data_IF_260625499486
#
_entry.id   IF_260625499486
#
_cell.length_a   1.000
_cell.length_b   1.000
_cell.length_c   1.000
_cell.angle_alpha   90.00
_cell.angle_beta   90.00
_cell.angle_gamma   90.00
#
_symmetry.space_group_name_H-M   'P 1'
#
loop_
_entity.id
_entity.type
_entity.pdbx_description
1 polymer ?
#
# COMPACT_ATOMS: atom_id res chain seq x y z
N UNK A 1 -15.63 -13.90 -19.79
CA UNK A 1 -16.79 -12.78 -19.06
C UNK A 1 -15.26 -12.10 -18.20
N UNK A 2 -15.09 -11.22 -18.13
CA UNK A 2 -14.01 -10.87 -17.55
C UNK A 2 -15.34 -9.70 -16.16
N UNK A 3 -14.88 -9.58 -14.90
CA UNK A 3 -15.54 -8.12 -14.43
C UNK A 3 -15.17 -7.38 -13.20
N UNK A 4 -14.80 -5.93 -13.58
CA UNK A 4 -14.52 -4.86 -13.03
C UNK A 4 -15.47 -4.17 -12.09
N UNK A 5 -15.67 -4.31 -10.89
CA UNK A 5 -16.25 -3.64 -9.56
C UNK A 5 -15.69 -2.82 -8.87
N UNK A 6 -15.95 -1.93 -8.50
CA UNK A 6 -15.65 -1.02 -7.21
C UNK A 6 -17.05 -1.20 -6.61
N UNK A 7 -16.85 -1.56 -5.24
CA UNK A 7 -17.95 -1.99 -4.12
C UNK A 7 -18.11 -0.89 -3.35
N UNK A 8 -16.53 0.16 -3.11
CA UNK A 8 -16.32 0.69 -2.31
C UNK A 8 -16.86 2.66 -2.58
N UNK A 9 -17.49 3.04 -1.87
CA UNK A 9 -18.13 4.67 -2.40
C UNK A 9 -17.38 5.46 -1.64
N UNK A 10 -16.06 5.93 -2.58
CA UNK A 10 -15.14 6.76 -2.04
C UNK A 10 -15.70 8.34 -1.85
N UNK A 11 -15.49 8.83 -1.09
CA UNK A 11 -15.47 10.45 0.06
C UNK A 11 -14.21 11.54 -0.26
N UNK A 12 -14.39 11.46 -0.75
CA UNK A 12 -13.06 12.66 -0.77
C UNK A 12 -12.78 14.58 -0.83
N UNK A 13 -11.51 15.01 -0.68
CA UNK A 13 -11.54 16.46 -0.63
C UNK A 13 -11.80 17.23 0.64
N UNK A 14 -12.22 18.09 0.28
CA UNK A 14 -11.89 19.13 1.78
C UNK A 14 -13.08 18.70 2.33
N UNK A 15 -13.14 19.12 4.02
CA UNK A 15 -14.71 18.24 5.02
C UNK A 15 -15.20 17.02 4.42
N UNK A 16 -14.38 16.63 3.49
CA UNK A 16 -15.01 14.57 3.40
C UNK A 16 -15.38 14.26 4.86
N UNK A 17 -14.72 14.11 5.98
CA UNK A 17 -15.44 14.09 7.82
C UNK A 17 -16.57 14.19 7.54
N UNK A 18 -16.89 15.20 6.85
CA UNK A 18 -18.50 15.80 7.61
C UNK A 18 -19.19 14.66 7.12
N UNK A 19 -18.94 13.52 6.04
CA UNK A 19 -19.65 12.09 6.45
C UNK A 19 -20.39 11.51 6.95
N UNK A 20 -19.14 11.73 8.21
CA UNK A 20 -19.63 10.97 9.47
C UNK A 20 -20.39 11.35 10.25
N UNK A 21 -21.07 12.48 10.08
CA UNK A 21 -22.27 13.12 11.04
C UNK A 21 -23.74 12.84 9.52
N UNK A 22 -23.98 12.45 8.78
CA UNK A 22 -25.19 12.03 7.85
C UNK A 22 -24.83 10.55 8.19
N UNK A 23 -24.19 9.58 8.54
CA UNK A 23 -24.34 8.21 8.59
C UNK A 23 -25.95 7.81 8.59
N UNK A 24 -26.46 6.98 8.08
CA UNK A 24 -27.31 5.87 8.47
C UNK A 24 -27.52 5.26 9.40
N UNK A 25 -26.32 5.02 10.67
CA UNK A 25 -25.85 4.49 11.19
C UNK A 25 -26.39 5.15 12.65
N UNK A 26 -26.93 4.29 13.56
CA UNK A 26 -26.88 5.20 15.28
C UNK A 26 -25.61 4.47 16.44
N UNK A 27 -25.51 3.45 15.73
CA UNK A 27 -24.44 2.98 16.73
C UNK A 27 -23.23 2.27 16.20
N UNK A 28 -21.58 3.52 16.60
CA UNK A 28 -20.58 3.03 15.60
C UNK A 28 -19.69 2.69 16.81
N UNK A 29 -18.87 1.96 15.99
CA UNK A 29 -17.42 1.47 16.82
C UNK A 29 -16.22 2.04 15.82
N UNK A 30 -15.79 2.92 16.45
CA UNK A 30 -14.28 3.56 16.13
C UNK A 30 -12.95 2.25 16.52
N UNK A 31 -12.35 1.88 15.43
CA UNK A 31 -11.12 0.90 15.83
C UNK A 31 -9.89 1.88 14.90
N UNK A 32 -9.14 2.56 15.77
CA UNK A 32 -7.97 3.01 16.13
C UNK A 32 -6.71 2.56 16.73
N UNK A 33 -5.54 2.98 16.13
CA UNK A 33 -4.54 2.79 17.55
C UNK A 33 -4.14 4.04 18.31
N UNK A 34 -3.60 3.88 19.09
CA UNK A 34 -3.30 4.47 20.42
C UNK A 34 -2.38 6.49 20.76
N UNK A 35 -1.91 6.11 19.15
CA UNK A 35 -1.55 7.49 18.87
C UNK A 35 -2.65 8.37 18.48
N UNK A 36 -3.43 7.59 17.30
CA UNK A 36 -4.68 8.84 17.14
C UNK A 36 -5.58 9.08 18.37
N UNK A 37 -6.09 8.19 18.85
CA UNK A 37 -7.12 7.68 20.34
C UNK A 37 -6.76 8.64 21.19
N UNK A 38 -5.43 8.99 21.77
CA UNK A 38 -4.73 10.13 22.83
C UNK A 38 -4.29 11.47 22.13
N UNK A 39 -4.42 11.42 21.09
CA UNK A 39 -4.22 12.69 19.86
C UNK A 39 -5.45 13.38 19.42
N UNK A 40 -5.07 14.95 19.49
CA UNK A 40 -6.37 15.62 18.60
C UNK A 40 -7.03 15.21 17.67
N UNK A 41 -6.21 14.48 16.68
CA UNK A 41 -6.87 13.50 15.53
C UNK A 41 -7.94 13.09 15.65
N UNK A 42 -8.07 12.60 16.81
CA UNK A 42 -9.57 11.94 17.32
C UNK A 42 -10.80 12.51 17.12
N UNK A 43 -10.88 14.10 17.47
CA UNK A 43 -11.85 14.81 17.12
C UNK A 43 -12.07 14.97 15.87
N UNK A 44 -11.48 14.66 15.09
CA UNK A 44 -11.49 15.37 13.73
C UNK A 44 -12.67 14.02 13.17
N UNK A 45 -12.68 13.13 14.19
CA UNK A 45 -13.81 11.87 13.73
C UNK A 45 -14.76 11.90 14.73
N UNK A 46 -14.72 12.25 16.04
CA UNK A 46 -15.63 11.84 17.17
C UNK A 46 -16.62 13.02 17.27
N UNK A 47 -15.76 14.11 16.75
CA UNK A 47 -17.32 15.66 16.14
C UNK A 47 -18.13 15.35 15.47
N UNK A 48 -17.82 15.38 14.18
CA UNK A 48 -18.73 14.76 13.28
C UNK A 48 -19.72 13.90 13.78
N UNK A 49 -19.48 12.86 14.45
CA UNK A 49 -20.52 11.51 15.10
C UNK A 49 -21.24 11.95 16.37
N UNK A 50 -20.66 13.39 17.01
CA UNK A 50 -21.74 13.61 17.89
C UNK A 50 -22.34 15.00 17.58
N UNK A 51 -22.24 15.97 16.60
CA UNK A 51 -22.88 16.90 15.55
C UNK A 51 -23.95 15.82 15.22
N UNK A 52 -23.95 15.04 14.44
CA UNK A 52 -24.79 13.76 14.04
C UNK A 52 -25.57 12.92 14.91
N UNK A 53 -25.40 13.35 16.25
CA UNK A 53 -26.15 12.37 17.06
C UNK A 53 -26.23 10.95 17.35
N UNK A 54 -24.79 10.55 16.96
CA UNK A 54 -23.98 9.16 16.81
C UNK A 54 -23.72 8.48 18.35
N UNK A 55 -24.27 7.71 18.84
CA UNK A 55 -23.63 6.83 19.60
C UNK A 55 -22.48 6.46 19.31
N UNK A 56 -21.21 6.50 19.77
CA UNK A 56 -20.14 5.36 19.74
C UNK A 56 -19.30 5.09 20.94
N UNK A 57 -18.26 4.21 20.72
CA UNK A 57 -17.38 3.80 21.63
C UNK A 57 -16.07 3.70 20.62
N UNK A 58 -15.02 3.86 21.44
CA UNK A 58 -13.53 3.96 20.63
C UNK A 58 -12.99 2.84 20.99
N UNK A 59 -12.40 1.33 20.40
CA UNK A 59 -10.97 0.55 20.55
C UNK A 59 -10.22 0.89 20.11
N UNK A 60 -9.00 1.43 20.54
CA UNK A 60 -7.99 2.42 20.68
C UNK A 60 -6.59 1.29 20.76
N UNK A 61 -6.80 0.20 21.00
CA UNK A 61 -5.80 -1.15 20.91
C UNK A 61 -4.68 -1.84 19.82
N UNK A 62 -5.59 -1.14 18.76
CA UNK A 62 -4.29 -1.40 17.72
C UNK A 62 -3.11 -1.42 17.27
N UNK A 63 -2.30 -2.13 17.05
CA UNK A 63 -0.81 -2.03 17.06
C UNK A 63 -0.28 -2.49 15.52
N UNK A 64 1.05 -1.99 15.24
CA UNK A 64 1.47 -2.39 14.11
C UNK A 64 1.41 -3.88 13.68
N UNK A 65 1.50 -4.20 12.36
CA UNK A 65 1.03 -5.52 11.71
C UNK A 65 -0.13 -5.84 12.05
N UNK A 66 -0.90 -5.99 12.57
CA UNK A 66 -2.31 -5.97 13.26
C UNK A 66 -2.47 -7.44 13.62
N UNK A 67 -1.44 -7.81 14.67
CA UNK A 67 -1.47 -8.99 15.38
C UNK A 67 -2.80 -9.95 16.09
N UNK A 68 -3.57 -10.86 15.64
CA UNK A 68 -4.00 -11.84 15.81
C UNK A 68 -4.44 -12.04 17.50
N UNK A 69 -3.47 -11.94 18.66
CA UNK A 69 -4.17 -11.40 19.99
C UNK A 69 -5.17 -10.31 20.05
N UNK A 70 -4.54 -9.00 19.29
CA UNK A 70 -5.61 -7.16 19.20
C UNK A 70 -6.56 -7.70 18.46
N UNK A 71 -6.83 -8.86 17.32
CA UNK A 71 -7.40 -8.77 16.39
C UNK A 71 -8.84 -9.13 17.42
N UNK A 72 -8.29 -10.40 18.54
CA UNK A 72 -9.34 -10.91 19.29
C UNK A 72 -10.09 -10.17 20.16
N UNK A 73 -9.12 -9.23 20.82
CA UNK A 73 -9.71 -8.24 21.74
C UNK A 73 -10.77 -7.29 21.30
N UNK A 74 -10.21 -6.92 19.52
CA UNK A 74 -11.29 -6.44 19.14
C UNK A 74 -12.30 -6.57 18.70
N UNK A 75 -12.29 -8.65 18.21
CA UNK A 75 -13.90 -9.16 18.49
C UNK A 75 -14.21 -8.92 19.80
N UNK A 76 -13.71 -9.17 20.59
CA UNK A 76 -14.66 -9.21 22.32
C UNK A 76 -15.35 -7.89 22.11
N UNK A 77 -14.65 -7.02 22.03
CA UNK A 77 -14.96 -5.38 22.13
C UNK A 77 -16.15 -5.46 21.13
N UNK A 78 -16.10 -5.66 20.17
CA UNK A 78 -17.60 -5.75 19.26
C UNK A 78 -18.63 -6.31 19.46
N UNK A 79 -18.47 -7.47 20.13
CA UNK A 79 -19.54 -8.57 20.65
C UNK A 79 -20.31 -7.83 21.79
N UNK A 80 -19.61 -7.30 22.57
CA UNK A 80 -20.18 -6.32 23.47
C UNK A 80 -20.77 -5.04 23.13
N UNK A 81 -20.42 -4.45 22.11
CA UNK A 81 -20.83 -3.03 22.14
C UNK A 81 -22.07 -3.15 21.22
N UNK A 82 -22.10 -4.32 20.22
CA UNK A 82 -23.10 -4.70 19.09
C UNK A 82 -22.95 -3.42 18.32
N UNK A 83 -22.22 -3.17 17.35
CA UNK A 83 -22.08 -1.76 16.66
C UNK A 83 -22.72 -2.01 15.38
N UNK A 84 -23.67 -0.75 14.57
CA UNK A 84 -24.06 -1.35 13.21
C UNK A 84 -23.38 -0.97 12.53
N UNK A 85 -22.18 -0.47 12.39
CA UNK A 85 -21.39 0.52 11.43
C UNK A 85 -19.78 0.30 12.51
N UNK A 86 -18.71 -0.17 11.99
CA UNK A 86 -17.51 -0.15 12.15
C UNK A 86 -16.64 0.81 11.46
N UNK A 87 -15.70 2.02 12.24
CA UNK A 87 -15.14 3.13 11.49
C UNK A 87 -13.85 3.07 11.74
N UNK A 88 -12.98 2.26 10.59
CA UNK A 88 -11.72 1.73 10.81
C UNK A 88 -10.56 3.66 10.66
N UNK A 89 -10.02 3.93 11.79
CA UNK A 89 -9.11 5.04 11.57
C UNK A 89 -7.97 4.56 11.39
N UNK A 90 -6.85 4.97 10.31
CA UNK A 90 -5.37 4.69 10.85
C UNK A 90 -4.81 4.56 9.31
N UNK A 91 -3.75 4.22 9.62
CA UNK A 91 -3.12 3.42 8.42
C UNK A 91 -3.41 1.78 8.09
N UNK A 92 -2.76 1.45 6.89
CA UNK A 92 -2.68 0.06 6.69
C UNK A 92 -3.18 -0.95 7.83
N UNK A 93 -2.30 -1.19 9.16
CA UNK A 93 -2.65 -2.02 10.02
C UNK A 93 -3.76 -2.17 10.48
N UNK A 94 -4.64 -0.83 11.05
CA UNK A 94 -5.69 -0.26 11.67
C UNK A 94 -6.83 -0.60 10.96
N UNK A 95 -6.75 -0.38 9.58
CA UNK A 95 -7.70 -0.79 8.41
C UNK A 95 -8.01 -2.23 8.51
N UNK A 96 -6.70 -3.23 8.91
CA UNK A 96 -6.47 -4.54 8.14
C UNK A 96 -7.14 -5.12 9.57
N UNK A 97 -6.90 -4.75 10.60
CA UNK A 97 -7.02 -4.91 11.82
C UNK A 97 -8.74 -4.70 11.91
N UNK A 98 -9.49 -3.82 11.96
CA UNK A 98 -10.68 -3.84 11.80
C UNK A 98 -11.60 -4.45 10.95
N UNK A 99 -11.04 -4.17 9.66
CA UNK A 99 -11.47 -5.51 8.77
C UNK A 99 -11.55 -6.78 8.87
N UNK A 100 -10.35 -7.64 9.58
CA UNK A 100 -10.23 -8.82 10.60
C UNK A 100 -11.16 -9.23 11.96
N UNK A 101 -11.18 -7.86 12.30
CA UNK A 101 -12.10 -7.91 13.60
C UNK A 101 -13.92 -7.94 13.19
N UNK A 102 -14.16 -7.09 12.31
CA UNK A 102 -15.78 -7.16 11.78
C UNK A 102 -16.12 -8.61 10.82
N UNK A 103 -15.26 -9.14 10.41
CA UNK A 103 -14.92 -9.93 10.04
C UNK A 103 -15.53 -11.73 10.75
N UNK A 104 -14.66 -11.51 11.73
CA UNK A 104 -14.03 -12.80 12.61
C UNK A 104 -15.78 -12.18 13.89
N UNK A 105 -16.16 -11.32 14.19
CA UNK A 105 -16.83 -11.31 14.98
C UNK A 105 -18.47 -11.45 14.14
N UNK A 106 -18.94 -10.71 13.01
CA UNK A 106 -19.81 -11.39 12.40
C UNK A 106 -20.10 -13.28 12.18
N UNK A 107 -18.81 -13.55 11.70
CA UNK A 107 -18.97 -15.10 11.76
C UNK A 107 -19.18 -16.18 13.01
N UNK A 108 -18.74 -15.17 14.00
CA UNK A 108 -19.23 -15.92 15.39
C UNK A 108 -20.43 -16.15 15.96
N UNK A 109 -21.02 -14.71 15.90
CA UNK A 109 -22.57 -14.33 16.36
C UNK A 109 -23.71 -14.61 15.13
N UNK A 110 -23.01 -14.89 14.00
CA UNK A 110 -24.37 -14.71 12.73
C UNK A 110 -25.00 -13.48 12.80
N UNK A 111 -24.55 -12.32 13.18
CA UNK A 111 -24.40 -11.20 12.88
C UNK A 111 -25.98 -10.47 11.49
N UNK A 112 -26.27 -9.60 11.67
CA UNK A 112 -26.65 -9.57 10.20
C UNK A 112 -25.70 -8.54 10.00
N UNK A 113 -25.81 -7.58 8.89
CA UNK A 113 -25.10 -6.40 7.64
C UNK A 113 -24.52 -5.87 8.62
N UNK A 114 -23.20 -5.84 8.98
CA UNK A 114 -22.39 -4.16 9.46
C UNK A 114 -21.81 -3.48 8.53
N UNK A 115 -21.96 -2.22 8.57
CA UNK A 115 -20.99 -1.69 7.77
C UNK A 115 -19.50 -1.22 8.18
N UNK A 116 -18.65 -1.13 7.19
CA UNK A 116 -17.61 -0.92 6.97
C UNK A 116 -17.26 0.56 6.62
N UNK A 117 -16.60 1.66 7.21
CA UNK A 117 -16.40 3.03 6.65
C UNK A 117 -15.24 2.62 7.21
N UNK A 118 -13.97 3.22 5.96
CA UNK A 118 -12.19 3.46 6.27
C UNK A 118 -12.23 4.45 5.68
N UNK A 119 -11.23 5.07 6.52
CA UNK A 119 -10.38 6.54 7.07
C UNK A 119 -8.75 6.30 7.27
N UNK A 120 -8.13 6.24 6.11
CA UNK A 120 -7.00 5.72 6.32
C UNK A 120 -6.16 7.45 6.48
N UNK A 121 -5.18 7.14 7.50
CA UNK A 121 -3.95 8.45 7.92
C UNK A 121 -2.87 8.30 7.30
N UNK A 122 -3.18 7.43 6.37
CA UNK A 122 -1.27 7.61 5.61
C UNK A 122 -1.98 7.58 3.81
N UNK A 123 -1.21 8.20 3.05
CA UNK A 123 -0.95 7.90 1.77
C UNK A 123 -0.15 6.77 0.98
N UNK A 124 -0.53 5.31 1.32
CA UNK A 124 0.24 4.01 0.66
C UNK A 124 -0.31 2.70 0.50
N UNK A 125 -1.12 2.59 1.72
CA UNK A 125 -1.71 1.18 1.33
C UNK A 125 -2.78 0.80 0.66
N UNK A 126 -3.25 1.68 0.41
CA UNK A 126 -5.00 1.59 -0.29
C UNK A 126 -5.64 0.39 -0.08
N UNK A 127 -5.48 0.11 1.48
CA UNK A 127 -6.37 -0.97 1.81
C UNK A 127 -7.78 -0.56 2.41
N UNK A 128 -7.98 0.61 2.37
CA UNK A 128 -9.01 1.39 2.33
C UNK A 128 -10.34 0.89 0.79
N UNK A 129 -9.62 0.70 0.01
CA UNK A 129 -10.32 -0.07 -1.00
C UNK A 129 -10.37 -1.39 -1.34
N UNK A 130 -9.29 -2.32 -0.53
CA UNK A 130 -9.35 -3.45 -1.00
C UNK A 130 -9.77 -4.64 -0.38
N UNK A 131 -10.02 -5.92 -1.20
CA UNK A 131 -10.55 -7.12 -0.80
C UNK A 131 -9.78 -8.17 0.35
N UNK A 132 -8.66 -7.29 1.00
CA UNK A 132 -7.79 -8.33 1.70
C UNK A 132 -7.33 -7.47 2.86
N UNK A 133 -6.72 -8.30 3.95
CA UNK A 133 -6.45 -7.46 5.26
C UNK A 133 -4.61 -8.51 5.49
N UNK A 134 -3.82 -8.10 6.61
CA UNK A 134 -2.92 -8.39 6.51
C UNK A 134 -2.92 -9.07 8.01
N UNK A 135 -3.19 -9.94 8.64
CA UNK A 135 -3.09 -10.52 9.83
C UNK A 135 -1.54 -11.29 10.22
N UNK A 136 -0.81 -10.87 11.16
CA UNK A 136 0.04 -11.50 12.24
C UNK A 136 -0.13 -12.11 12.96
N UNK A 137 -0.11 -13.40 12.85
CA UNK A 137 0.18 -14.63 13.52
C UNK A 137 1.51 -14.50 14.27
N UNK A 138 1.43 -13.65 15.51
CA UNK A 138 2.79 -13.62 16.30
C UNK A 138 3.37 -14.80 16.89
N UNK A 139 2.84 -15.38 17.44
CA UNK A 139 3.42 -17.06 18.06
C UNK A 139 4.10 -17.92 17.20
N UNK A 140 3.74 -18.27 16.22
CA UNK A 140 4.36 -18.67 14.55
C UNK A 140 5.10 -18.38 13.76
N UNK A 141 5.00 -16.84 14.01
CA UNK A 141 5.53 -15.69 12.79
C UNK A 141 5.49 -15.99 11.94
N UNK A 142 4.17 -16.08 11.63
CA UNK A 142 3.66 -16.29 10.00
C UNK A 142 2.55 -15.12 9.63
N UNK A 143 2.81 -14.03 8.87
CA UNK A 143 1.92 -13.07 7.83
C UNK A 143 0.81 -13.82 7.16
N UNK A 144 -0.53 -13.49 7.28
CA UNK A 144 -1.21 -14.14 7.11
C UNK A 144 -1.91 -13.38 6.25
N UNK A 145 -2.17 -13.46 4.54
CA UNK A 145 -3.62 -12.80 3.94
C UNK A 145 -4.85 -13.38 3.88
N UNK A 146 -5.74 -12.49 4.38
CA UNK A 146 -7.34 -12.49 4.63
C UNK A 146 -7.71 -12.08 3.15
N UNK A 147 -8.36 -13.32 2.53
CA UNK A 147 -9.12 -12.68 0.80
C UNK A 147 -10.62 -13.18 0.85
N UNK A 148 -11.27 -11.63 1.06
CA UNK A 148 -12.65 -11.91 1.06
C UNK A 148 -13.23 -10.86 0.43
N UNK A 149 -14.44 -11.13 -0.22
CA UNK A 149 -15.19 -9.71 -0.52
C UNK A 149 -15.87 -9.08 0.01
N UNK A 150 -16.17 -9.90 1.68
CA UNK A 150 -17.00 -9.10 2.67
C UNK A 150 -15.61 -8.04 2.92
N UNK A 151 -13.96 -8.45 3.50
CA UNK A 151 -13.42 -7.27 3.66
C UNK A 151 -13.13 -6.04 2.87
N UNK A 152 -13.98 -5.86 2.15
CA UNK A 152 -14.41 -4.45 1.18
C UNK A 152 -15.62 -3.40 1.94
N UNK A 153 -14.28 -2.61 2.37
CA UNK A 153 -15.28 -1.17 3.21
C UNK A 153 -15.99 -0.70 2.22
N UNK A 154 -17.35 -0.84 2.95
CA UNK A 154 -18.55 -0.29 2.19
C UNK A 154 -18.60 1.32 1.73
N UNK A 155 -17.79 2.35 2.19
CA UNK A 155 -17.35 3.58 2.33
C UNK A 155 -15.70 3.77 2.32
N UNK A 156 -15.27 4.49 1.83
CA UNK A 156 -13.84 5.41 2.03
C UNK A 156 -13.98 6.55 2.01
N UNK A 157 -13.09 7.48 3.49
CA UNK A 157 -13.42 8.93 2.99
C UNK A 157 -11.48 9.57 3.61
N UNK A 158 -11.36 10.25 2.35
CA UNK A 158 -9.97 10.40 1.90
C UNK A 158 -9.54 11.95 2.53
N UNK A 159 -9.41 12.67 3.39
CA UNK A 159 -9.31 13.80 4.05
C UNK A 159 -7.85 13.62 3.81
N UNK A 160 -7.84 15.14 3.48
CA UNK A 160 -5.96 15.44 3.81
C UNK A 160 -5.67 16.20 5.27
N UNK A 161 -6.30 16.59 5.78
CA UNK A 161 -6.15 16.75 7.24
C UNK A 161 -5.47 15.44 7.90
N UNK A 162 -5.87 14.36 7.42
CA UNK A 162 -5.68 13.14 8.46
C UNK A 162 -4.35 12.47 8.17
N UNK A 163 -3.49 13.47 7.58
CA UNK A 163 -2.17 13.39 6.39
C UNK A 163 -1.32 14.07 6.66
N UNK A 164 -1.86 15.29 7.32
CA UNK A 164 -0.75 16.30 7.31
C UNK A 164 0.46 16.27 8.52
N UNK A 165 0.19 15.78 9.58
CA UNK A 165 1.30 15.62 10.28
C UNK A 165 1.71 14.66 9.93
N UNK A 166 1.74 13.85 8.90
CA UNK A 166 2.84 12.50 8.55
C UNK A 166 3.98 13.08 8.32
N UNK A 167 5.09 12.72 9.36
CA UNK A 167 6.37 12.97 8.58
C UNK A 167 7.22 12.63 7.30
N UNK A 168 8.15 13.67 7.31
CA UNK A 168 8.58 13.11 5.68
C UNK A 168 9.22 12.08 4.91
N UNK A 169 9.57 11.21 6.33
CA UNK A 169 10.57 9.80 6.34
C UNK A 169 8.76 8.90 5.61
N UNK A 170 8.30 9.12 6.34
CA UNK A 170 7.03 8.08 6.28
C UNK A 170 6.26 8.60 4.94
N UNK A 171 5.90 10.07 4.74
CA UNK A 171 5.46 10.01 3.20
C UNK A 171 6.38 9.43 2.68
N UNK A 172 7.44 9.80 2.33
CA UNK A 172 8.79 9.04 1.22
C UNK A 172 8.25 7.69 1.15
N UNK A 173 8.35 7.03 2.32
CA UNK A 173 7.77 4.97 2.00
C UNK A 173 6.49 5.24 1.44
N UNK A 174 5.56 5.48 2.33
CA UNK A 174 4.25 5.22 1.68
C UNK A 174 4.20 5.89 0.22
N UNK A 175 4.51 6.86 -0.08
CA UNK A 175 4.30 7.22 -1.54
C UNK A 175 5.05 7.04 -2.49
N UNK A 176 6.33 5.98 -2.29
CA UNK A 176 7.02 5.13 -2.95
C UNK A 176 6.41 3.82 -2.94
N UNK A 177 5.67 3.25 -2.08
CA UNK A 177 4.79 2.59 -2.13
C UNK A 177 3.51 2.36 -2.93
N UNK A 178 2.76 3.88 -3.26
CA UNK A 178 1.98 3.69 -3.71
C UNK A 178 2.24 3.77 -5.50
N UNK A 179 3.69 4.34 -5.70
CA UNK A 179 4.13 4.33 -6.71
C UNK A 179 4.38 3.03 -7.64
N UNK A 180 5.04 1.80 -6.67
CA UNK A 180 5.23 0.33 -6.53
C UNK A 180 3.58 0.09 -7.14
N UNK A 181 2.58 0.24 -6.18
CA UNK A 181 1.67 -0.80 -6.71
C UNK A 181 1.20 -0.06 -7.60
N UNK A 182 1.14 1.25 -8.18
CA UNK A 182 0.59 1.81 -9.55
C UNK A 182 1.72 1.07 -10.72
N UNK A 183 2.47 0.84 -10.73
CA UNK A 183 3.84 0.52 -11.73
C UNK A 183 3.79 -0.72 -11.72
N UNK A 184 3.47 -1.75 -10.78
CA UNK A 184 3.58 -3.46 -10.74
C UNK A 184 2.08 -3.43 -11.08
N UNK A 185 0.93 -3.04 -10.52
CA UNK A 185 -0.41 -3.36 -11.04
C UNK A 185 -0.31 -3.16 -12.46
N UNK A 186 -0.12 -1.85 -13.10
CA UNK A 186 0.28 -1.38 -14.57
C UNK A 186 0.66 -2.53 -15.66
N UNK A 187 2.12 -3.30 -14.89
CA UNK A 187 2.50 -4.04 -15.84
C UNK A 187 2.06 -5.37 -15.94
N UNK A 188 1.36 -5.90 -14.43
CA UNK A 188 0.68 -7.17 -14.20
C UNK A 188 0.21 -7.94 -15.16
N UNK A 189 0.62 -9.31 -15.21
CA UNK A 189 -0.28 -10.21 -16.24
C UNK A 189 -1.83 -10.25 -16.26
N UNK A 190 -2.05 -10.19 -15.09
CA UNK A 190 -3.47 -9.24 -14.65
C UNK A 190 -4.37 -8.51 -15.14
N UNK A 191 -3.93 -7.49 -15.31
CA UNK A 191 -4.19 -5.89 -16.15
C UNK A 191 -5.57 -6.09 -16.74
N UNK A 192 -5.86 -5.27 -17.38
CA UNK A 192 -6.83 -4.64 -18.00
C UNK A 192 -7.36 -3.63 -18.34
N UNK A 193 -8.23 -2.79 -18.84
CA UNK A 193 -8.22 -1.41 -19.14
C UNK A 193 -8.58 -0.88 -17.98
N UNK A 194 -9.28 -1.08 -17.22
CA UNK A 194 -9.68 -0.52 -16.06
C UNK A 194 -8.68 -0.18 -14.93
N UNK A 195 -7.71 -1.45 -14.51
CA UNK A 195 -6.96 -1.14 -13.47
C UNK A 195 -5.59 -0.52 -14.24
N UNK A 196 -5.53 -0.62 -15.95
CA UNK A 196 -4.68 0.25 -16.43
C UNK A 196 -4.95 1.54 -16.14
N UNK A 197 -5.91 2.80 -16.27
CA UNK A 197 -6.40 3.92 -16.29
C UNK A 197 -6.43 4.29 -14.66
N UNK A 198 -6.61 3.70 -13.47
CA UNK A 198 -6.66 3.85 -12.73
C UNK A 198 -4.77 3.80 -12.07
N UNK A 199 -4.22 2.92 -12.75
CA UNK A 199 -2.75 2.98 -12.30
C UNK A 199 -1.83 4.12 -12.88
N UNK A 200 -1.91 4.40 -14.06
CA UNK A 200 -1.92 5.65 -15.30
C UNK A 200 -1.79 7.14 -14.60
N UNK A 201 -3.18 7.02 -14.05
CA UNK A 201 -3.73 8.30 -12.82
C UNK A 201 -3.02 8.25 -11.64
N UNK A 202 -2.83 7.44 -11.33
CA UNK A 202 -1.86 7.38 -9.98
C UNK A 202 -0.45 7.41 -10.35
N UNK A 203 -0.01 6.94 -10.91
CA UNK A 203 1.52 7.14 -11.76
C UNK A 203 1.90 8.54 -12.16
N UNK A 204 0.90 9.69 -12.70
CA UNK A 204 0.89 11.14 -12.87
C UNK A 204 1.09 11.20 -12.00
N UNK A 205 0.03 11.38 -10.70
CA UNK A 205 -0.60 12.03 -9.89
C UNK A 205 1.15 12.13 -8.76
N UNK A 206 1.67 10.55 -9.03
CA UNK A 206 3.28 10.78 -7.79
C UNK A 206 4.04 11.44 -8.30
N UNK A 207 3.91 11.85 -9.61
CA UNK A 207 5.16 12.35 -10.69
C UNK A 207 4.83 13.83 -10.53
N UNK A 208 3.97 14.10 -10.39
CA UNK A 208 3.72 15.84 -10.39
C UNK A 208 3.50 16.09 -8.16
N UNK A 209 3.43 15.30 -7.59
CA UNK A 209 2.91 15.46 -5.84
C UNK A 209 3.15 14.96 -5.01
N UNK A 210 4.28 13.80 -4.85
CA UNK A 210 4.79 13.16 -4.12
C UNK A 210 5.98 14.36 -3.56
N UNK A 211 7.26 14.18 -4.28
CA UNK A 211 7.94 15.14 -3.85
C UNK A 211 7.73 16.43 -3.36
N UNK A 212 6.51 16.65 -3.72
CA UNK A 212 5.91 18.23 -3.41
C UNK A 212 5.42 18.01 -1.60
N UNK A 213 5.03 16.71 -1.82
CA UNK A 213 3.95 16.42 -0.18
C UNK A 213 5.30 16.33 0.66
N UNK A 214 6.90 15.83 0.49
CA UNK A 214 7.36 15.26 0.63
C UNK A 214 8.24 16.94 1.50
N UNK A 215 8.22 17.54 0.57
CA UNK A 215 9.38 18.73 0.99
C UNK A 215 8.43 19.72 1.25
N UNK A 216 7.36 19.65 1.72
CA UNK A 216 6.19 20.39 2.40
C UNK A 216 5.19 19.74 2.91
N UNK A 217 5.18 19.18 3.96
CA UNK A 217 4.01 18.86 4.54
C UNK A 217 2.82 19.28 4.68
N UNK A 218 2.95 21.00 4.67
CA UNK A 218 1.52 22.18 4.71
C UNK A 218 0.89 22.23 3.26
N UNK A 219 1.71 21.47 2.18
CA UNK A 219 0.84 21.67 1.32
C UNK A 219 -0.13 20.52 0.96
N UNK A 220 -1.13 21.39 1.19
CA UNK A 220 -2.46 20.23 1.46
C UNK A 220 -3.12 19.72 -0.05
N UNK A 221 -3.15 20.50 -0.80
CA UNK A 221 -3.39 20.13 -2.02
C UNK A 221 -2.21 18.98 -2.41
N UNK A 222 -0.93 19.03 -2.41
CA UNK A 222 -0.51 17.98 -2.73
C UNK A 222 -0.61 16.60 -1.98
N UNK A 223 -1.07 16.75 -0.44
CA UNK A 223 -1.49 16.11 0.33
C UNK A 223 -2.22 15.17 0.12
N UNK A 224 -3.49 15.88 -0.42
CA UNK A 224 -4.96 15.27 -0.79
C UNK A 224 -5.04 14.99 -2.22
N UNK A 225 -3.79 15.14 -3.05
CA UNK A 225 -3.36 14.92 -4.44
C UNK A 225 -3.31 13.13 -4.05
N UNK A 226 -2.04 12.92 -3.18
CA UNK A 226 -1.35 11.70 -2.53
C UNK A 226 -2.38 10.87 -1.91
N UNK A 227 -3.12 11.17 -1.06
CA UNK A 227 -4.09 10.57 -0.88
C UNK A 227 -4.95 9.79 -1.96
N UNK A 228 -5.55 10.22 -2.79
CA UNK A 228 -6.16 9.91 -3.69
C UNK A 228 -5.63 8.86 -4.47
N UNK A 229 -4.35 9.41 -4.79
CA UNK A 229 -3.50 8.58 -6.06
C UNK A 229 -2.87 7.09 -4.78
N UNK A 230 -3.06 7.27 -3.92
CA UNK A 230 -2.98 6.11 -2.98
C UNK A 230 -4.51 5.14 -2.58
N UNK A 231 -5.27 5.71 -3.11
CA UNK A 231 -6.76 5.01 -3.57
C UNK A 231 -6.55 4.25 -4.73
N UNK A 232 -6.16 5.05 -5.50
CA UNK A 232 -5.79 4.88 -7.28
C UNK A 232 -5.49 3.52 -7.42
N UNK A 233 -4.44 3.71 -6.62
CA UNK A 233 -2.97 2.38 -6.83
C UNK A 233 -3.83 1.48 -5.68
N UNK A 234 -5.13 1.38 -4.86
CA UNK A 234 -5.71 0.19 -4.20
C UNK A 234 -6.78 -0.43 -5.07
N UNK A 235 -7.77 0.54 -5.60
CA UNK A 235 -8.48 -0.19 -6.89
C UNK A 235 -7.83 -0.99 -8.17
N UNK A 236 -6.65 -0.37 -8.69
CA UNK A 236 -5.75 -1.24 -9.74
C UNK A 236 -5.27 -2.32 -9.00
N UNK A 237 -4.69 -2.29 -7.73
CA UNK A 237 -3.76 -3.87 -7.48
C UNK A 237 -4.66 -4.45 -6.52
N UNK A 238 -5.83 -4.22 -6.33
CA UNK A 238 -7.16 -4.95 -5.98
C UNK A 238 -7.67 -5.82 -7.31
N UNK A 239 -7.49 -5.58 -8.40
CA UNK A 239 -7.97 -6.09 -9.13
C UNK A 239 -6.57 -6.78 -10.19
N UNK A 240 -5.65 -5.98 -10.59
CA UNK A 240 -4.48 -6.73 -11.30
C UNK A 240 -3.45 -7.19 -10.37
N UNK A 241 -3.11 -7.02 -8.83
CA UNK A 241 -2.44 -7.81 -8.51
C UNK A 241 -1.24 -6.67 -8.42
N UNK A 242 -0.17 -7.18 -7.71
CA UNK A 242 0.91 -6.82 -7.85
C UNK A 242 2.21 -7.85 -8.37
N UNK A 243 3.44 -7.83 -8.24
CA UNK A 243 4.57 -8.24 -8.50
C UNK A 243 5.97 -8.59 -7.66
N UNK A 244 6.78 -8.76 -8.08
CA UNK A 244 8.24 -9.49 -7.13
C UNK A 244 8.65 -8.38 -6.36
N UNK A 245 8.64 -7.33 -7.31
CA UNK A 245 8.94 -6.26 -5.94
C UNK A 245 8.26 -6.35 -4.67
N UNK A 246 6.73 -6.49 -4.60
CA UNK A 246 6.29 -6.66 -3.50
C UNK A 246 6.83 -8.15 -2.45
N UNK A 247 6.87 -9.45 -3.31
CA UNK A 247 7.21 -10.25 -3.08
C UNK A 247 8.70 -10.60 -2.22
N UNK A 248 9.58 -9.86 -2.65
CA UNK A 248 10.65 -9.69 -1.99
C UNK A 248 11.32 -8.67 -1.21
N UNK A 249 10.06 -7.57 -1.22
CA UNK A 249 10.31 -6.53 -0.24
C UNK A 249 8.88 -6.95 1.10
N UNK A 250 8.30 -8.21 1.27
CA UNK A 250 7.79 -8.42 2.40
C UNK A 250 9.06 -9.28 3.27
N UNK A 251 9.90 -9.84 2.52
CA UNK A 251 10.60 -10.58 2.97
C UNK A 251 12.21 -9.66 3.92
N UNK A 252 12.34 -8.79 3.08
CA UNK A 252 13.41 -7.70 3.56
C UNK A 252 12.22 -7.23 4.81
N UNK A 253 10.97 -6.90 5.18
CA UNK A 253 10.43 -6.39 6.24
C UNK A 253 10.69 -7.91 7.17
N UNK A 254 10.14 -9.00 6.61
CA UNK A 254 10.21 -9.85 7.76
C UNK A 254 11.27 -10.05 8.68
N UNK A 255 12.40 -10.09 7.46
CA UNK A 255 14.04 -10.92 8.09
C UNK A 255 14.87 -9.59 8.79
N UNK A 256 14.72 -8.53 8.42
CA UNK A 256 15.47 -7.19 8.70
C UNK A 256 14.80 -6.30 9.60
N UNK A 257 13.28 -5.86 9.41
CA UNK A 257 12.59 -5.03 9.92
C UNK A 257 12.38 -3.59 8.86
N UNK A 258 12.51 -3.38 7.90
CA UNK A 258 12.98 -2.41 7.01
C UNK A 258 11.67 -2.08 6.74
N UNK A 259 11.31 -1.02 6.77
CA UNK A 259 9.83 -0.40 6.45
C UNK A 259 9.56 -0.72 5.08
N UNK A 260 7.91 -1.09 5.06
CA UNK A 260 7.59 -1.87 3.57
C UNK A 260 7.65 -1.08 2.31
N UNK A 261 7.15 0.33 2.25
CA UNK A 261 7.17 0.90 1.33
C UNK A 261 8.84 1.50 0.95
N UNK A 262 9.30 1.64 1.83
CA UNK A 262 11.23 2.21 1.72
C UNK A 262 11.69 0.40 1.07
N UNK A 263 11.42 -0.88 1.49
CA UNK A 263 11.85 -1.87 1.14
C UNK A 263 11.44 -1.81 -0.68
N UNK A 264 9.75 -1.39 -0.89
CA UNK A 264 9.47 -1.39 -2.23
C UNK A 264 10.64 -0.13 -3.11
N UNK A 265 10.44 0.58 -2.56
CA UNK A 265 11.45 1.83 -3.45
C UNK A 265 13.09 1.16 -3.65
N UNK A 266 13.76 0.86 -2.54
CA UNK A 266 14.92 0.22 -3.09
C UNK A 266 14.88 -1.07 -4.04
N UNK A 267 14.00 -2.05 -3.53
CA UNK A 267 13.90 -3.03 -5.16
C UNK A 267 13.56 -2.32 -6.34
N UNK A 268 12.28 -1.39 -6.47
CA UNK A 268 11.67 -1.24 -7.70
C UNK A 268 12.57 -0.81 -9.09
N UNK A 269 14.03 -0.34 -8.80
CA UNK A 269 14.80 0.21 -10.14
C UNK A 269 15.02 -1.22 -10.45
N UNK A 270 15.09 -1.95 -9.53
CA UNK A 270 16.20 -3.74 -9.98
C UNK A 270 15.41 -4.33 -10.55
N UNK A 271 14.01 -4.53 -10.19
CA UNK A 271 12.68 -5.48 -10.56
C UNK A 271 12.63 -4.65 -12.13
N UNK A 272 12.32 -2.99 -12.18
CA UNK A 272 12.26 -2.36 -13.79
C UNK A 272 13.03 -3.26 -14.44
N UNK A 273 14.37 -3.50 -14.30
CA UNK A 273 15.64 -3.55 -15.16
C UNK A 273 15.18 -5.04 -15.52
N UNK A 274 14.82 -5.82 -14.56
CA UNK A 274 14.65 -7.36 -14.22
C UNK A 274 13.52 -7.74 -15.17
N UNK A 275 12.17 -6.92 -15.11
CA UNK A 275 11.12 -7.21 -16.35
C UNK A 275 11.48 -6.75 -17.37
N UNK A 276 11.89 -5.82 -17.77
CA UNK A 276 12.25 -5.40 -19.20
C UNK A 276 13.68 -5.78 -19.77
N UNK A 277 14.16 -6.97 -18.94
CA UNK A 277 15.58 -7.70 -19.80
C UNK A 277 16.56 -6.95 -19.94
N UNK A 278 16.71 -5.64 -19.64
CA UNK A 278 17.27 -4.34 -20.13
C UNK A 278 18.39 -4.54 -18.99
N UNK A 279 20.04 -3.68 -19.27
CA UNK A 279 21.22 -3.54 -18.46
C UNK A 279 21.22 -2.27 -18.40
N UNK A 280 22.55 -1.72 -17.95
CA UNK A 280 23.46 -0.71 -18.54
C UNK A 280 23.69 -0.51 -20.03
N UNK A 281 24.11 -1.69 -20.36
CA UNK A 281 24.64 -1.60 -21.63
C UNK A 281 23.89 -1.86 -22.84
N UNK A 282 22.31 -2.21 -22.74
CA UNK A 282 21.42 -2.40 -23.61
C UNK A 282 21.08 -1.15 -24.49
N UNK A 283 21.40 -1.19 -25.66
CA UNK A 283 21.27 0.04 -26.37
C UNK A 283 19.92 0.41 -27.33
N UNK A 284 19.38 -1.24 -27.51
CA UNK A 284 18.15 -1.50 -28.21
C UNK A 284 17.91 -3.14 -28.11
N UNK A 285 16.74 -3.68 -28.63
CA UNK A 285 16.09 -4.85 -28.58
C UNK A 285 15.63 -4.92 -30.28
N UNK A 286 15.57 -5.83 -30.58
CA UNK A 286 14.79 -6.47 -31.89
C UNK A 286 13.69 -6.76 -31.26
N UNK A 287 12.58 -7.29 -30.73
CA UNK A 287 12.06 -7.99 -30.02
C UNK A 287 11.38 -7.18 -28.59
N UNK A 288 10.57 -6.16 -27.92
CA UNK A 288 10.21 -6.10 -26.59
C UNK A 288 9.38 -6.40 -26.26
N UNK A 289 9.59 -7.23 -25.14
CA UNK A 289 8.89 -7.69 -24.12
C UNK A 289 7.79 -7.13 -23.95
N UNK A 290 6.90 -7.17 -23.60
CA UNK A 290 5.40 -6.94 -23.17
C UNK A 290 5.91 -5.88 -22.18
N UNK A 291 6.40 -5.94 -21.00
CA UNK A 291 6.42 -5.45 -20.11
C UNK A 291 7.48 -3.82 -20.66
N UNK A 292 8.45 -4.09 -20.97
CA UNK A 292 9.07 -2.92 -22.08
C UNK A 292 8.45 -2.23 -22.32
N UNK A 293 6.88 -2.88 -23.48
CA UNK A 293 6.34 -1.55 -24.05
C UNK A 293 5.24 -0.85 -23.15
N UNK A 294 4.96 -1.53 -21.80
CA UNK A 294 4.40 -1.06 -20.62
C UNK A 294 5.32 0.19 -19.74
N UNK A 295 6.35 -0.29 -19.57
CA UNK A 295 7.60 0.25 -19.40
C UNK A 295 7.85 1.54 -19.77
N UNK A 296 7.77 1.95 -20.85
CA UNK A 296 8.36 2.40 -21.93
C UNK A 296 7.16 3.88 -21.68
N UNK A 297 5.42 3.24 -21.49
CA UNK A 297 4.24 4.20 -21.71
C UNK A 297 3.98 5.02 -20.27
N UNK A 298 4.58 4.24 -18.95
CA UNK A 298 4.99 4.38 -17.27
C UNK A 298 6.07 5.92 -18.02
N UNK A 299 6.66 5.93 -18.75
CA UNK A 299 7.95 6.82 -18.83
C UNK A 299 7.65 8.37 -19.69
N UNK A 300 6.38 7.52 -20.42
CA UNK A 300 5.79 8.82 -21.54
C UNK A 300 4.47 10.11 -20.83
N UNK A 301 4.00 8.58 -19.51
CA UNK A 301 3.28 9.43 -18.41
C UNK A 301 4.19 10.38 -17.91
N UNK A 302 5.10 10.28 -17.25
CA UNK A 302 6.01 11.21 -16.19
C UNK A 302 6.71 11.87 -16.90
N UNK A 303 6.86 11.72 -18.46
CA UNK A 303 7.51 13.20 -19.77
C UNK A 303 8.50 12.71 -20.05
N UNK A 304 8.96 11.63 -19.31
CA UNK A 304 10.33 10.69 -19.71
C UNK A 304 10.40 10.41 -20.83
N UNK A 305 10.04 10.10 -21.88
CA UNK A 305 10.34 9.54 -23.03
C UNK A 305 11.69 9.92 -23.78
N UNK A 306 11.72 8.48 -24.18
CA UNK A 306 12.95 8.88 -25.56
C UNK A 306 12.59 8.18 -26.53
N UNK A 307 13.57 8.59 -28.06
CA UNK A 307 13.23 7.47 -29.03
C UNK A 307 13.28 6.57 -29.30
N UNK A 308 13.81 6.13 -28.41
CA UNK A 308 13.48 4.58 -28.46
C UNK A 308 12.79 4.05 -27.20
N UNK A 309 12.42 2.51 -26.68
CA UNK A 309 11.38 1.83 -25.57
C UNK A 309 12.23 1.93 -24.44
N UNK A 310 13.58 1.36 -24.91
CA UNK A 310 15.09 0.90 -24.28
C UNK A 310 15.39 1.99 -23.17
N UNK A 311 15.75 3.07 -23.88
CA UNK A 311 15.63 4.19 -23.42
C UNK A 311 15.00 5.28 -22.73
N UNK A 312 13.80 5.19 -22.81
CA UNK A 312 12.73 5.20 -22.27
C UNK A 312 12.78 4.45 -20.71
N UNK A 313 13.10 3.08 -20.66
CA UNK A 313 12.80 2.37 -19.11
C UNK A 313 14.08 2.75 -18.74
N UNK A 314 15.15 3.16 -19.22
CA UNK A 314 16.33 3.73 -18.59
C UNK A 314 15.80 5.54 -17.85
N UNK A 315 15.33 5.75 -18.40
CA UNK A 315 14.86 7.16 -17.65
C UNK A 315 13.77 6.94 -16.49
N UNK A 316 13.41 6.05 -16.52
CA UNK A 316 12.54 5.38 -15.85
C UNK A 316 13.06 5.37 -14.73
N UNK A 317 14.01 4.61 -14.34
CA UNK A 317 14.94 3.66 -14.22
C UNK A 317 15.54 5.24 -13.14
N UNK A 318 16.04 5.85 -14.14
CA UNK A 318 17.04 7.03 -13.35
C UNK A 318 16.18 7.83 -12.78
N UNK A 319 14.81 7.97 -12.95
CA UNK A 319 13.94 9.47 -12.12
C UNK A 319 13.58 8.73 -10.95
N UNK A 320 13.68 6.87 -11.27
CA UNK A 320 12.89 5.97 -9.87
C UNK A 320 13.83 6.44 -8.82
N UNK A 321 15.48 6.45 -9.23
CA UNK A 321 16.15 6.52 -8.52
C UNK A 321 17.20 8.44 -7.50
N UNK A 322 16.48 8.86 -9.05
CA UNK A 322 16.62 10.33 -8.37
C UNK A 322 15.47 10.63 -6.91
N UNK A 323 14.30 10.30 -7.47
CA UNK A 323 13.67 10.42 -6.36
C UNK A 323 13.37 9.90 -5.09
N UNK A 324 13.84 8.72 -4.98
CA UNK A 324 14.91 8.49 -3.76
C UNK A 324 15.74 8.88 -3.20
N UNK A 325 16.70 9.59 -4.14
CA UNK A 325 17.80 10.32 -3.43
C UNK A 325 17.09 11.46 -2.98
N UNK A 326 16.39 12.33 -3.82
CA UNK A 326 15.62 13.66 -3.15
C UNK A 326 14.59 13.45 -2.20
N UNK A 327 14.25 12.47 -1.72
CA UNK A 327 13.72 11.71 -0.60
C UNK A 327 14.14 11.22 0.60
N UNK A 328 15.53 11.54 0.36
CA UNK A 328 16.67 10.43 1.20
C UNK A 328 16.57 8.74 1.62
N UNK A 329 15.43 8.07 1.04
CA UNK A 329 16.15 6.79 0.60
C UNK A 329 16.62 5.84 0.57
N UNK A 330 17.50 5.33 1.37
CA UNK A 330 18.76 4.12 0.76
C UNK A 330 18.15 3.81 -0.94
N UNK A 331 19.26 3.38 -1.27
CA UNK A 331 19.31 2.93 -2.22
C UNK A 331 19.89 1.12 -2.50
N UNK A 332 20.70 1.06 -1.49
CA UNK A 332 21.56 0.25 -1.19
C UNK A 332 20.87 -0.36 0.22
N UNK A 333 21.31 -1.63 0.72
CA UNK A 333 21.16 -2.32 2.39
C UNK A 333 22.19 -1.88 3.27
N UNK A 334 23.38 -1.69 2.72
CA UNK A 334 24.67 -1.37 3.29
C UNK A 334 24.27 0.57 3.84
N UNK A 335 23.30 0.95 2.77
CA UNK A 335 23.59 2.63 3.43
C UNK A 335 21.87 3.03 4.60
N UNK A 336 21.29 1.83 5.02
CA UNK A 336 20.73 1.67 6.02
C UNK A 336 21.82 1.75 7.14
N UNK A 337 22.96 0.69 7.16
CA UNK A 337 23.77 0.80 8.18
C UNK A 337 23.62 0.06 9.68
N UNK A 338 22.49 -0.86 9.55
CA UNK A 338 21.96 -1.66 10.92
C UNK A 338 22.59 -2.88 10.73
N UNK A 339 22.59 -3.60 9.32
CA UNK A 339 22.42 -4.79 8.57
C UNK A 339 24.03 -5.31 8.71
N UNK A 340 24.23 -6.02 9.22
CA UNK A 340 25.53 -7.05 8.64
C UNK A 340 25.56 -7.35 7.48
N UNK A 341 26.54 -7.56 6.73
CA UNK A 341 26.96 -8.28 5.67
C UNK A 341 26.79 -9.77 5.58
N UNK A 342 27.07 -10.57 6.68
CA UNK A 342 27.38 -11.97 7.03
C UNK A 342 25.94 -12.13 7.35
N UNK A 343 24.84 -11.45 8.07
CA UNK A 343 23.37 -11.39 7.58
C UNK A 343 22.58 -11.45 7.23
N UNK A 344 23.21 -10.35 6.08
CA UNK A 344 22.40 -9.89 4.98
C UNK A 344 22.69 -11.36 3.77
N UNK A 345 23.50 -12.07 3.99
CA UNK A 345 24.26 -12.79 2.84
C UNK A 345 23.56 -14.19 3.19
N UNK A 346 23.74 -14.34 4.76
CA UNK A 346 23.35 -16.06 4.89
C UNK A 346 21.56 -15.57 4.80
N UNK A 347 20.77 -14.66 4.92
CA UNK A 347 19.22 -14.49 4.80
C UNK A 347 18.80 -14.85 3.29
N UNK A 348 19.60 -14.60 2.04
CA UNK A 348 19.51 -14.49 0.94
C UNK A 348 18.44 -15.58 0.44
N UNK A 349 19.78 -16.56 0.68
CA UNK A 349 18.66 -17.75 0.08
C UNK A 349 16.95 -18.55 0.31
N UNK A 350 17.13 -18.34 1.67
CA UNK A 350 15.29 -18.48 2.39
C UNK A 350 14.87 -16.99 1.84
N UNK A 351 15.07 -16.11 1.52
CA UNK A 351 14.49 -14.70 1.05
C UNK A 351 13.83 -15.32 -0.30
N UNK A 352 14.82 -15.70 -0.81
CA UNK A 352 14.96 -16.14 -2.21
C UNK A 352 13.58 -17.04 -2.63
N UNK A 353 13.37 -17.87 -1.81
CA UNK A 353 12.93 -19.46 -1.80
C UNK A 353 10.91 -18.49 -1.27
N UNK A 354 11.04 -18.18 -0.25
CA UNK A 354 9.95 -16.88 0.29
C UNK A 354 9.14 -16.25 -0.48
N UNK A 355 10.10 -15.43 -1.37
CA UNK A 355 9.68 -14.57 -2.35
C UNK A 355 9.24 -15.21 -3.32
N UNK A 356 9.66 -16.34 -3.98
CA UNK A 356 9.38 -17.02 -4.97
C UNK A 356 7.63 -17.94 -4.68
N UNK A 357 7.63 -17.94 -3.47
CA UNK A 357 6.39 -18.49 -2.52
C UNK A 357 5.23 -17.21 -2.30
N UNK A 358 5.90 -16.23 -2.70
CA UNK A 358 4.38 -15.44 -2.28
C UNK A 358 3.39 -15.17 -3.53
N UNK A 359 2.46 -14.69 -2.57
CA UNK A 359 1.47 -14.86 -3.42
C UNK A 359 1.73 -13.77 -5.03
N UNK A 360 2.17 -12.77 -4.54
CA UNK A 360 2.47 -11.17 -5.43
C UNK A 360 3.04 -12.09 -6.94
N UNK A 361 3.57 -12.82 -6.52
CA UNK A 361 5.24 -13.18 -8.02
C UNK A 361 4.47 -13.81 -8.89
N UNK A 362 3.42 -14.84 -8.62
CA UNK A 362 2.25 -15.15 -9.88
C UNK A 362 2.27 -13.93 -10.81
N UNK A 363 1.43 -12.68 -10.60
CA UNK A 363 1.05 -11.79 -11.84
C UNK A 363 2.16 -10.77 -12.11
N UNK A 364 3.80 -11.13 -11.75
CA UNK A 364 4.67 -10.72 -12.45
C UNK A 364 4.56 -10.63 -13.63
N UNK A 365 5.26 -9.97 -14.42
CA UNK A 365 5.16 -9.35 -15.98
C UNK A 365 6.44 -10.50 -16.42
N UNK A 366 7.43 -11.21 -15.68
CA UNK A 366 8.42 -12.30 -16.10
C UNK A 366 8.55 -13.29 -14.76
N UNK A 367 8.44 -13.87 -15.39
CA UNK A 367 8.53 -15.72 -14.45
C UNK A 367 9.98 -15.27 -14.07
N UNK A 368 10.05 -14.91 -12.66
CA UNK A 368 11.81 -15.42 -11.89
C UNK A 368 12.10 -16.81 -11.27
N UNK A 369 13.11 -16.97 -11.80
CA UNK A 369 13.68 -18.12 -11.29
C UNK A 369 14.04 -17.57 -9.90
N UNK A 370 14.95 -18.29 -8.88
CA UNK A 370 15.35 -18.70 -7.82
C UNK A 370 16.93 -17.91 -7.65
N UNK A 371 17.57 -18.45 -8.79
CA UNK A 371 18.97 -17.13 -9.52
C UNK A 371 18.53 -15.70 -9.57
N UNK A 372 17.52 -15.48 -10.35
CA UNK A 372 17.36 -14.43 -11.08
C UNK A 372 17.21 -13.51 -9.39
N UNK A 373 16.00 -13.63 -8.54
CA UNK A 373 15.61 -13.08 -7.50
C UNK A 373 17.02 -13.24 -6.34
N UNK A 374 17.98 -14.07 -5.89
CA UNK A 374 19.08 -14.57 -5.23
C UNK A 374 20.36 -13.37 -6.07
N UNK A 375 20.22 -12.75 -7.36
CA UNK A 375 21.23 -12.00 -8.11
C UNK A 375 20.97 -10.38 -7.87
N UNK A 376 19.51 -10.32 -7.56
CA UNK A 376 18.77 -9.13 -7.19
C UNK A 376 19.26 -8.57 -6.04
N UNK A 377 18.77 -9.52 -5.06
CA UNK A 377 19.24 -9.67 -3.66
C UNK A 377 20.93 -8.90 -3.18
N UNK A 378 21.32 -9.71 -3.80
CA UNK A 378 22.92 -9.73 -4.15
C UNK A 378 23.41 -7.93 -4.34
N UNK A 379 22.82 -7.87 -5.59
CA UNK A 379 23.07 -6.56 -6.22
C UNK A 379 22.20 -5.13 -5.46
N UNK A 380 21.26 -5.52 -4.53
CA UNK A 380 20.72 -4.46 -3.80
C UNK A 380 21.76 -4.35 -2.66
N UNK A 381 22.46 -4.79 -1.89
CA UNK A 381 23.53 -4.60 -1.11
C UNK A 381 24.28 -3.71 -1.09
N UNK A 382 25.44 -3.75 -2.69
CA UNK A 382 25.95 -2.29 -2.81
C UNK A 382 25.65 -1.90 -4.21
N UNK A 383 26.11 -0.59 -4.65
CA UNK A 383 26.52 -0.54 -5.92
C UNK A 383 27.62 -1.08 -6.51
#
# INVERSE_FOLDING_TARGET
>A
MKTFEMKTVIHFGDNALDRLAELPYKKVLVITDPFIAKGEMINLITDPLKRGGKEFEVFSDVVPDAPVGKIAEGVKKFLEYQPEVVVAVGGGSAIDSSKAIREFALKINNYGKVGLIAIPTTSGTGSEVTSFAVVNDTENHVKYPLISDSLTADEAILDAELVKSVPPSITADTGMDVLTHAIESYVSLNHNEFSSALAEKSIEICGVFLLRAYLDGSDMHARQKMHVASCLAGLSFNTAGLGITHSMAHQLGAVFHIPHGRANAMLLPHIVEFNSNINKHSKSQKEYLPAVKRYASIAHILGLSNYNKVMSVRSLVNWIQFMQKEMNIPLTIQEIGTISPDAYFEAIDKMADAALADACTSANPRVPTKEDIVKIYKKLWSF
#
